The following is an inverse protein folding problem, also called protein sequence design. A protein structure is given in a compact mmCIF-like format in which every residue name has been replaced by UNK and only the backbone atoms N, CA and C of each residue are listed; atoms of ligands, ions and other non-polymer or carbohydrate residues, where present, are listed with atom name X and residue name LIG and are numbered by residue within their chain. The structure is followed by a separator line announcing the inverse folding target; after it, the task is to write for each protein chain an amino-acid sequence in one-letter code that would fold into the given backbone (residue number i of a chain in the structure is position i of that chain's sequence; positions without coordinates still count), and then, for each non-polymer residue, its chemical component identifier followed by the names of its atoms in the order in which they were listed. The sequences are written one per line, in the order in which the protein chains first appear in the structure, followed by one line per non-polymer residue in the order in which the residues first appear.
data_IF_170940049794
#
_entry.id   IF_170940049794
#
_cell.length_a   1.000
_cell.length_b   1.000
_cell.length_c   1.000
_cell.angle_alpha   90.00
_cell.angle_beta   90.00
_cell.angle_gamma   90.00
#
_symmetry.space_group_name_H-M   'P 1'
#
loop_
_entity.id
_entity.type
_entity.pdbx_description
1 polymer ?
#
# COMPACT_ATOMS: atom_id res chain seq x y z
N UNK A 1 26.64 -21.84 -7.09
CA UNK A 1 25.85 -21.69 -7.73
C UNK A 1 25.02 -20.70 -6.86
N UNK A 2 24.90 -19.50 -6.73
CA UNK A 2 24.58 -18.48 -5.38
C UNK A 2 22.85 -18.25 -6.33
N UNK A 3 22.86 -17.40 -6.93
CA UNK A 3 21.43 -17.26 -7.60
C UNK A 3 21.12 -17.90 -8.87
N UNK A 4 19.53 -18.81 -8.72
CA UNK A 4 19.10 -19.40 -9.84
C UNK A 4 17.58 -18.26 -9.86
N UNK A 5 17.48 -18.74 -11.29
CA UNK A 5 16.39 -18.05 -11.43
C UNK A 5 15.35 -19.12 -12.52
N UNK A 6 13.99 -19.62 -12.58
CA UNK A 6 13.53 -20.14 -12.89
C UNK A 6 12.41 -19.63 -13.35
N UNK A 7 11.75 -19.34 -14.96
CA UNK A 7 10.64 -18.93 -16.41
C UNK A 7 10.36 -19.38 -17.07
N UNK A 8 9.01 -19.57 -17.10
CA UNK A 8 8.02 -20.45 -17.61
C UNK A 8 8.59 -22.25 -17.52
N UNK A 9 9.54 -22.68 -16.45
CA UNK A 9 9.52 -24.10 -16.04
C UNK A 9 8.13 -24.77 -15.72
N UNK A 10 8.07 -26.20 -16.43
CA UNK A 10 7.24 -27.17 -15.88
C UNK A 10 7.83 -27.91 -14.40
N UNK A 11 7.80 -26.87 -13.56
CA UNK A 11 8.13 -27.22 -12.17
C UNK A 11 7.04 -28.13 -11.37
N UNK A 12 7.23 -29.27 -10.92
CA UNK A 12 6.65 -30.24 -9.54
C UNK A 12 7.61 -30.41 -8.41
N UNK A 13 6.56 -30.46 -7.06
CA UNK A 13 7.65 -30.43 -5.60
C UNK A 13 8.87 -31.39 -6.12
N UNK A 14 8.72 -32.18 -6.61
CA UNK A 14 10.08 -33.09 -6.55
C UNK A 14 11.29 -32.47 -7.32
N UNK A 15 10.64 -31.91 -8.56
CA UNK A 15 12.00 -31.16 -9.05
C UNK A 15 12.42 -30.40 -8.31
N UNK A 16 11.72 -29.31 -7.69
CA UNK A 16 11.60 -28.28 -6.84
C UNK A 16 12.52 -28.17 -5.50
N UNK A 17 12.39 -29.71 -4.77
CA UNK A 17 12.82 -30.57 -3.77
C UNK A 17 14.63 -30.59 -4.13
N UNK A 18 14.38 -31.64 -5.70
CA UNK A 18 15.60 -31.86 -5.40
C UNK A 18 16.89 -30.88 -6.21
N UNK A 19 16.13 -29.82 -6.49
CA UNK A 19 16.97 -28.75 -6.59
C UNK A 19 17.44 -27.93 -5.46
N UNK A 20 16.56 -28.02 -4.91
CA UNK A 20 17.03 -27.40 -3.70
C UNK A 20 17.77 -27.80 -3.02
N UNK A 21 17.77 -29.13 -2.86
CA UNK A 21 18.87 -30.12 -2.07
C UNK A 21 19.83 -30.40 -2.71
N UNK A 22 19.95 -30.39 -4.16
CA UNK A 22 20.90 -30.22 -5.03
C UNK A 22 21.76 -28.85 -4.84
N UNK A 23 21.63 -27.83 -4.24
CA UNK A 23 22.07 -26.56 -4.39
C UNK A 23 21.71 -25.64 -3.37
N UNK A 24 22.90 -26.18 -1.97
CA UNK A 24 22.56 -25.62 -1.03
C UNK A 24 23.67 -24.19 -0.69
N UNK A 25 24.02 -24.12 -1.80
CA UNK A 25 24.44 -22.23 -1.94
C UNK A 25 23.84 -21.33 -2.10
N UNK A 26 22.69 -21.88 -2.42
CA UNK A 26 21.71 -20.60 -3.32
C UNK A 26 21.52 -19.50 -2.14
N UNK A 27 21.27 -18.38 -2.33
CA UNK A 27 21.35 -17.33 -1.45
C UNK A 27 20.02 -16.68 -2.36
N UNK A 28 20.01 -16.68 -3.54
CA UNK A 28 18.87 -15.83 -4.76
C UNK A 28 18.12 -16.83 -5.71
N UNK A 29 16.34 -16.72 -5.33
CA UNK A 29 15.95 -18.05 -5.77
C UNK A 29 14.49 -17.06 -6.18
N UNK A 30 14.56 -17.13 -7.33
CA UNK A 30 13.52 -16.29 -8.41
C UNK A 30 12.95 -17.46 -8.93
N UNK A 31 11.03 -17.82 -8.80
CA UNK A 31 10.50 -18.20 -9.32
C UNK A 31 9.48 -17.41 -10.82
N UNK A 32 9.11 -17.56 -11.81
CA UNK A 32 8.08 -16.84 -12.54
C UNK A 32 7.71 -17.66 -13.34
N UNK A 33 6.52 -17.73 -13.66
CA UNK A 33 5.33 -18.29 -14.41
C UNK A 33 5.43 -19.86 -14.61
N UNK A 34 6.38 -20.65 -13.59
CA UNK A 34 6.07 -22.11 -13.28
C UNK A 34 5.02 -22.68 -13.51
N UNK A 35 4.76 -23.30 -14.61
CA UNK A 35 3.97 -24.21 -14.33
C UNK A 35 3.86 -25.74 -13.81
N UNK A 36 2.77 -26.52 -13.69
CA UNK A 36 3.04 -27.90 -13.24
C UNK A 36 3.16 -28.28 -11.35
N UNK A 37 2.84 -27.00 -11.00
CA UNK A 37 2.65 -27.29 -9.08
C UNK A 37 1.42 -27.65 -8.99
N UNK A 38 0.74 -27.63 -9.87
CA UNK A 38 -1.07 -28.17 -9.94
C UNK A 38 -1.37 -29.24 -9.38
N UNK A 39 -0.15 -30.47 -9.57
CA UNK A 39 -0.82 -31.64 -9.65
C UNK A 39 -0.97 -32.00 -8.13
N UNK A 40 -1.54 -31.58 -7.37
CA UNK A 40 -1.22 -31.51 -5.80
C UNK A 40 -2.68 -31.71 -5.54
N UNK A 41 -3.92 -32.70 -5.36
CA UNK A 41 -4.50 -32.77 -4.16
C UNK A 41 -4.97 -31.93 -2.97
N UNK A 42 -5.12 -30.80 -3.45
CA UNK A 42 -6.01 -29.69 -1.97
C UNK A 42 -5.45 -29.81 -0.73
N UNK A 43 -4.15 -30.78 -0.37
CA UNK A 43 -3.45 -30.59 0.86
C UNK A 43 -2.08 -30.51 1.11
N UNK A 44 -1.12 -30.68 -0.26
CA UNK A 44 0.17 -30.51 0.11
C UNK A 44 0.63 -28.90 -0.53
N UNK A 45 1.51 -28.47 0.90
CA UNK A 45 1.90 -27.01 0.52
C UNK A 45 3.14 -27.32 -0.31
N UNK A 46 4.15 -26.30 -0.82
CA UNK A 46 4.98 -26.41 -1.57
C UNK A 46 6.29 -25.78 -0.46
N UNK A 47 6.99 -26.96 0.20
CA UNK A 47 7.84 -26.80 1.24
C UNK A 47 9.39 -26.05 0.77
N UNK A 48 9.68 -24.44 0.91
CA UNK A 48 11.18 -24.27 0.65
C UNK A 48 12.10 -24.71 1.64
N UNK A 49 12.70 -25.98 1.90
CA UNK A 49 13.83 -25.50 2.99
C UNK A 49 15.26 -25.56 2.32
N UNK A 50 15.31 -23.93 2.81
CA UNK A 50 16.84 -23.78 2.66
C UNK A 50 17.41 -22.78 2.91
N UNK A 51 18.29 -23.16 4.40
CA UNK A 51 18.61 -22.46 5.53
C UNK A 51 19.52 -21.32 5.12
N UNK A 52 20.51 -21.97 4.00
CA UNK A 52 20.94 -20.79 3.18
C UNK A 52 20.07 -19.38 2.30
N UNK A 53 19.12 -19.44 2.27
CA UNK A 53 18.30 -18.54 1.20
C UNK A 53 18.10 -17.29 2.32
N UNK A 54 18.69 -16.25 1.40
CA UNK A 54 18.71 -14.53 1.84
C UNK A 54 17.47 -14.00 0.88
N UNK A 55 16.85 -14.49 -0.18
CA UNK A 55 16.54 -13.49 -1.11
C UNK A 55 15.17 -14.74 -2.02
N UNK A 56 13.91 -14.41 -1.94
CA UNK A 56 13.08 -15.25 -2.14
C UNK A 56 11.91 -14.70 -2.98
N UNK A 57 11.52 -14.66 -4.58
CA UNK A 57 10.86 -13.96 -5.57
C UNK A 57 9.61 -15.33 -6.03
N UNK A 58 8.39 -14.40 -6.03
CA UNK A 58 7.79 -15.95 -5.96
C UNK A 58 6.86 -15.24 -6.74
N UNK A 59 6.33 -15.45 -8.00
CA UNK A 59 5.45 -14.92 -8.99
C UNK A 59 4.30 -15.98 -9.18
N UNK A 60 3.01 -15.86 -8.67
CA UNK A 60 1.77 -16.73 -8.71
C UNK A 60 1.54 -16.84 -10.09
N UNK A 61 0.97 -17.93 -10.42
CA UNK A 61 -0.57 -17.72 -12.02
C UNK A 61 -1.43 -17.70 -10.81
N UNK A 62 -2.47 -17.01 -10.96
CA UNK A 62 -3.95 -16.52 -10.97
C UNK A 62 -4.85 -17.76 -11.46
N UNK A 63 -4.53 -19.00 -11.33
CA UNK A 63 -5.51 -20.57 -11.63
C UNK A 63 -6.42 -20.60 -10.33
N UNK A 64 -7.22 -21.33 -10.64
CA UNK A 64 -8.63 -22.17 -9.70
C UNK A 64 -7.37 -22.74 -8.72
N UNK A 65 -6.85 -23.54 -8.95
CA UNK A 65 -5.97 -24.47 -8.34
C UNK A 65 -4.26 -24.33 -7.50
N UNK A 66 -4.08 -23.51 -7.76
CA UNK A 66 -2.66 -22.55 -7.22
C UNK A 66 -2.18 -23.62 -6.10
N UNK A 67 -0.72 -24.35 -5.75
CA UNK A 67 -0.49 -24.31 -4.84
C UNK A 67 -0.66 -23.65 -3.18
N UNK A 68 -0.64 -24.61 -2.63
CA UNK A 68 -0.40 -23.20 -1.09
C UNK A 68 1.06 -23.42 -1.01
N UNK A 69 2.11 -21.99 -0.64
CA UNK A 69 3.06 -21.87 -0.76
C UNK A 69 3.40 -21.79 0.87
N UNK A 70 4.55 -22.88 1.42
CA UNK A 70 4.54 -22.95 2.84
C UNK A 70 6.06 -22.39 3.02
N UNK A 71 6.77 -21.24 3.59
CA UNK A 71 8.16 -21.54 3.29
C UNK A 71 8.52 -21.60 4.93
N UNK A 72 8.81 -22.88 5.40
CA UNK A 72 9.35 -23.29 6.73
C UNK A 72 11.29 -23.77 6.69
N UNK A 73 11.82 -23.05 7.77
CA UNK A 73 12.96 -23.44 8.01
C UNK A 73 14.01 -22.54 7.57
N UNK A 74 13.56 -21.35 6.78
CA UNK A 74 14.31 -20.21 5.99
C UNK A 74 14.80 -19.31 6.82
N UNK A 75 15.70 -20.07 7.52
CA UNK A 75 16.05 -18.67 8.86
C UNK A 75 16.95 -17.40 8.67
N UNK A 76 17.88 -17.25 7.30
CA UNK A 76 18.87 -16.35 6.81
C UNK A 76 17.63 -15.79 5.80
N UNK A 77 16.75 -15.47 5.45
CA UNK A 77 15.61 -14.77 4.95
C UNK A 77 15.57 -13.31 5.25
N UNK A 78 15.85 -12.70 3.91
CA UNK A 78 16.17 -11.08 4.20
C UNK A 78 15.32 -9.84 3.12
N UNK A 79 14.86 -10.71 2.37
CA UNK A 79 14.03 -10.75 1.40
C UNK A 79 12.94 -11.17 1.10
N UNK A 80 11.58 -10.63 0.93
CA UNK A 80 10.46 -11.80 0.52
C UNK A 80 9.78 -11.11 -0.90
N UNK A 81 9.41 -11.70 -1.94
CA UNK A 81 8.42 -10.52 -2.76
C UNK A 81 7.86 -11.50 -3.50
N UNK A 82 6.48 -11.77 -3.28
CA UNK A 82 5.23 -12.05 -3.59
C UNK A 82 4.56 -11.38 -4.33
N UNK A 83 4.14 -12.14 -5.74
CA UNK A 83 3.38 -11.50 -6.92
C UNK A 83 2.49 -12.59 -7.49
N UNK A 84 1.26 -11.71 -7.86
CA UNK A 84 0.35 -12.29 -8.64
C UNK A 84 -0.22 -13.73 -7.32
N UNK A 85 -0.40 -13.66 -6.07
CA UNK A 85 -1.10 -14.80 -5.72
C UNK A 85 -2.24 -14.67 -5.04
N UNK A 86 -3.02 -15.39 -4.82
CA UNK A 86 -4.19 -15.74 -4.25
C UNK A 86 -4.01 -16.17 -2.54
N UNK A 87 -4.39 -15.95 -1.33
CA UNK A 87 -4.35 -15.72 -0.09
C UNK A 87 -4.58 -17.56 0.63
N UNK A 88 -5.88 -18.23 -0.63
CA UNK A 88 -5.76 -19.76 -0.52
C UNK A 88 -4.47 -20.04 -0.48
N UNK A 89 -3.89 -19.74 -1.15
CA UNK A 89 -2.14 -20.02 -1.61
C UNK A 89 -0.97 -19.41 -0.83
N UNK A 90 -1.00 -18.43 -0.48
CA UNK A 90 -0.35 -18.40 1.01
C UNK A 90 -1.18 -19.01 2.11
N UNK A 91 -0.11 -19.98 2.61
CA UNK A 91 -0.20 -21.29 3.03
C UNK A 91 -0.50 -20.75 4.86
N UNK A 92 0.29 -21.68 5.45
CA UNK A 92 0.06 -20.75 7.33
C UNK A 92 1.46 -20.27 7.06
N UNK A 93 1.84 -19.46 6.56
CA UNK A 93 3.06 -18.21 6.39
C UNK A 93 3.38 -18.13 8.25
N UNK A 94 2.30 -18.11 8.96
CA UNK A 94 2.43 -18.52 10.51
C UNK A 94 3.58 -18.52 10.93
N UNK A 95 4.42 -19.19 10.22
CA UNK A 95 5.67 -19.66 11.30
C UNK A 95 6.97 -18.95 10.24
N UNK A 96 7.04 -18.73 9.24
CA UNK A 96 7.98 -17.36 8.85
C UNK A 96 8.18 -16.08 9.51
N UNK A 97 7.09 -16.33 10.93
CA UNK A 97 7.57 -15.09 11.02
C UNK A 97 7.90 -14.43 12.66
N UNK A 98 8.42 -15.43 13.24
CA UNK A 98 10.10 -15.51 13.68
C UNK A 98 11.34 -15.07 12.95
N UNK A 99 11.14 -15.78 11.58
CA UNK A 99 12.10 -14.97 10.88
C UNK A 99 12.09 -14.08 9.79
N UNK A 100 11.42 -13.38 9.36
CA UNK A 100 10.81 -12.45 8.64
C UNK A 100 11.94 -11.60 8.05
N UNK A 101 11.89 -11.91 6.67
CA UNK A 101 13.10 -10.68 6.06
C UNK A 101 13.00 -9.52 6.28
N UNK A 102 13.71 -8.52 6.23
CA UNK A 102 14.02 -6.98 6.58
C UNK A 102 12.98 -6.60 5.57
N UNK A 103 12.83 -7.10 4.77
CA UNK A 103 11.90 -6.21 3.31
C UNK A 103 10.94 -7.32 3.03
N UNK A 104 9.79 -6.86 3.08
CA UNK A 104 8.44 -7.81 2.33
C UNK A 104 7.97 -6.63 1.25
N UNK A 105 7.56 -7.61 0.23
CA UNK A 105 7.36 -6.81 -0.83
C UNK A 105 6.17 -7.72 -1.45
N UNK A 106 4.70 -7.73 -1.23
CA UNK A 106 3.54 -7.99 -1.61
C UNK A 106 2.68 -7.36 -2.94
N UNK A 107 2.74 -7.88 -4.01
CA UNK A 107 1.56 -6.90 -5.29
C UNK A 107 1.09 -8.01 -5.28
N UNK A 108 -0.10 -7.53 -6.12
CA UNK A 108 -1.33 -7.86 -7.15
C UNK A 108 -1.91 -9.44 -5.95
N UNK A 109 -2.01 -9.21 -4.68
CA UNK A 109 -2.33 -10.36 -3.60
C UNK A 109 -3.92 -9.98 -3.56
N UNK A 110 -4.95 -10.61 -3.97
CA UNK A 110 -5.82 -10.69 -3.27
C UNK A 110 -6.19 -11.76 -1.80
N UNK A 111 -6.38 -10.78 -1.09
CA UNK A 111 -7.62 -11.53 0.25
C UNK A 111 -6.50 -11.40 1.60
N UNK A 112 -5.67 -10.12 1.45
CA UNK A 112 -4.75 -10.40 2.59
C UNK A 112 -5.03 -9.49 3.85
N UNK A 113 -5.63 -10.52 4.87
CA UNK A 113 -6.09 -9.83 5.95
C UNK A 113 -5.43 -9.58 7.10
N UNK A 114 -4.30 -10.43 6.82
CA UNK A 114 -3.19 -9.99 7.84
C UNK A 114 -1.38 -10.31 7.99
N UNK A 115 -0.56 -9.50 8.00
CA UNK A 115 0.98 -9.46 8.65
C UNK A 115 1.57 -9.63 9.73
N UNK A 116 1.78 -10.76 10.28
CA UNK A 116 2.17 -11.09 11.32
C UNK A 116 4.15 -10.48 11.06
N UNK A 117 4.62 -9.54 11.47
CA UNK A 117 5.93 -9.65 11.28
C UNK A 117 6.49 -8.37 11.72
N UNK A 118 7.14 -9.22 13.03
CA UNK A 118 7.20 -8.79 14.37
C UNK A 118 9.10 -7.49 13.98
N UNK A 119 9.66 -7.91 13.61
CA UNK A 119 11.07 -7.55 12.69
C UNK A 119 11.01 -6.74 11.53
N UNK A 120 9.76 -6.22 10.94
CA UNK A 120 9.82 -6.14 9.51
C UNK A 120 10.31 -4.81 9.67
N UNK A 121 11.58 -4.21 8.55
CA UNK A 121 11.76 -3.03 8.80
C UNK A 121 11.65 -2.41 7.56
N UNK A 122 10.92 -2.91 6.22
CA UNK A 122 10.31 -2.11 5.03
C UNK A 122 9.41 -2.89 4.41
N UNK A 123 8.09 -2.45 4.11
CA UNK A 123 6.69 -3.03 3.64
C UNK A 123 6.61 -2.28 2.09
N UNK A 124 6.31 -3.19 1.02
CA UNK A 124 6.05 -2.68 0.17
C UNK A 124 4.64 -3.60 -0.31
N UNK A 125 3.17 -3.21 -0.34
CA UNK A 125 1.96 -3.68 -0.20
C UNK A 125 1.22 -3.13 -1.24
N UNK A 126 0.46 -3.95 -2.25
CA UNK A 126 -0.32 -3.86 -3.00
C UNK A 126 -0.85 -4.69 -3.11
N UNK A 127 -2.48 -4.59 -2.87
CA UNK A 127 -3.20 -5.32 -2.54
C UNK A 127 -5.13 -4.43 -2.71
N UNK A 128 -6.13 -4.95 -2.34
CA UNK A 128 -7.59 -4.69 -2.33
C UNK A 128 -8.14 -4.27 -1.32
N UNK A 129 -7.25 -4.60 -0.35
CA UNK A 129 -7.84 -4.22 1.35
C UNK A 129 -6.95 -3.95 2.46
N UNK A 130 -6.81 -3.07 3.39
CA UNK A 130 -5.81 -2.57 3.99
C UNK A 130 -5.46 -3.77 4.96
N UNK A 131 -4.36 -4.56 5.16
CA UNK A 131 -3.94 -5.68 5.58
C UNK A 131 -3.71 -5.44 7.73
N UNK A 132 -4.34 -6.10 8.67
CA UNK A 132 -3.65 -6.11 9.75
C UNK A 132 -2.14 -6.26 10.05
N UNK A 133 -1.06 -5.52 10.54
CA UNK A 133 0.15 -5.71 11.13
C UNK A 133 0.45 -5.76 12.40
N UNK A 134 0.24 -7.28 12.39
CA UNK A 134 1.03 -7.50 13.92
C UNK A 134 2.48 -6.98 13.61
N UNK A 135 3.00 -6.13 14.29
CA UNK A 135 4.43 -5.16 14.46
C UNK A 135 4.63 -5.45 15.47
N UNK A 136 5.82 -5.85 16.33
CA UNK A 136 6.22 -5.82 17.54
C UNK A 136 6.12 -4.07 18.20
N UNK A 137 5.65 -3.50 19.45
CA UNK A 137 6.01 -2.60 20.11
C UNK A 137 6.62 -1.85 20.23
N UNK A 138 7.92 -2.40 20.08
CA UNK A 138 9.03 -1.75 20.17
C UNK A 138 10.19 -1.39 19.34
N UNK A 139 9.23 -1.81 17.61
CA UNK A 139 10.21 -1.66 16.97
C UNK A 139 10.23 -0.56 16.07
N UNK A 140 8.79 0.32 15.97
CA UNK A 140 8.33 1.72 14.83
C UNK A 140 9.37 1.09 13.97
N UNK A 141 10.09 0.22 13.53
CA UNK A 141 11.15 0.09 12.58
C UNK A 141 10.50 -0.16 11.03
N UNK A 142 9.54 -0.20 10.87
CA UNK A 142 9.21 0.31 9.41
C UNK A 142 9.83 1.93 9.07
N UNK A 143 10.87 1.81 8.09
CA UNK A 143 11.51 2.90 7.68
C UNK A 143 10.84 2.86 5.97
N UNK A 144 10.59 3.71 5.12
CA UNK A 144 10.77 3.89 3.86
C UNK A 144 9.65 2.83 3.19
N UNK A 145 8.24 2.79 3.79
CA UNK A 145 7.40 2.16 3.76
C UNK A 145 6.00 2.33 2.47
N UNK A 146 5.66 1.54 1.69
CA UNK A 146 4.36 2.11 0.81
C UNK A 146 3.93 1.03 0.46
N UNK A 147 2.59 1.97 0.11
CA UNK A 147 1.20 1.00 0.51
C UNK A 147 0.11 1.36 -0.83
N UNK A 148 -0.05 0.34 -1.90
CA UNK A 148 -0.98 0.95 -2.85
C UNK A 148 -1.89 -0.19 -2.45
N UNK A 149 -3.37 0.79 -2.63
CA UNK A 149 -4.77 0.09 -2.14
C UNK A 149 -5.51 0.51 -3.67
N UNK A 150 -5.81 -0.49 -4.45
CA UNK A 150 -6.75 -0.72 -5.84
C UNK A 150 -7.72 -0.71 -5.88
N UNK A 151 -8.33 -0.38 -6.53
CA UNK A 151 -9.87 -0.65 -6.93
C UNK A 151 -11.28 -0.80 -5.72
N UNK A 152 -10.61 -0.07 -4.19
CA UNK A 152 -11.41 0.43 -3.49
C UNK A 152 -12.58 0.77 -3.67
N UNK A 153 -13.98 -0.24 -3.08
CA UNK A 153 -15.57 -0.19 -3.03
C UNK A 153 -16.00 0.57 -1.93
N UNK A 154 -16.78 1.20 -1.49
CA UNK A 154 -17.37 1.87 -0.53
C UNK A 154 -16.46 2.09 0.34
N UNK A 155 -15.66 3.53 0.27
CA UNK A 155 -15.14 4.12 1.16
C UNK A 155 -16.06 5.26 2.12
N UNK A 156 -15.80 4.55 3.89
CA UNK A 156 -16.57 5.41 4.61
C UNK A 156 -15.98 5.78 5.53
N UNK A 157 -16.34 6.43 6.95
CA UNK A 157 -15.60 6.61 8.04
C UNK A 157 -15.00 5.37 8.96
N UNK A 158 -15.52 4.57 8.43
CA UNK A 158 -15.00 3.28 9.69
C UNK A 158 -13.43 2.92 8.51
N UNK A 159 -13.62 2.41 7.27
CA UNK A 159 -12.86 2.43 6.05
C UNK A 159 -11.43 3.22 6.64
N UNK A 160 -11.62 4.47 6.75
CA UNK A 160 -10.65 5.51 6.82
C UNK A 160 -10.04 5.07 8.42
N UNK A 161 -10.28 4.86 9.49
CA UNK A 161 -10.46 4.53 10.89
C UNK A 161 -9.44 3.53 10.53
N UNK A 162 -9.90 2.66 9.52
CA UNK A 162 -9.00 1.28 9.87
C UNK A 162 -7.36 1.92 8.88
N UNK A 163 -7.18 2.30 7.73
CA UNK A 163 -6.11 3.46 7.65
C UNK A 163 -5.28 4.15 8.09
N UNK A 164 -6.15 4.88 8.95
CA UNK A 164 -5.61 5.59 9.88
C UNK A 164 -4.88 4.50 11.41
N UNK A 165 -5.14 3.41 11.68
CA UNK A 165 -4.89 2.57 12.41
C UNK A 165 -3.57 2.20 11.94
N UNK A 166 -3.62 1.20 10.53
CA UNK A 166 -2.54 0.83 9.72
C UNK A 166 -1.44 1.73 9.67
N UNK A 167 -1.90 3.33 9.16
CA UNK A 167 -0.53 3.91 8.65
C UNK A 167 0.39 4.39 10.05
N UNK A 168 -0.10 4.47 11.39
CA UNK A 168 0.06 4.65 12.40
C UNK A 168 0.85 3.74 12.83
N UNK A 169 1.18 2.80 12.59
CA UNK A 169 2.02 1.83 12.92
C UNK A 169 3.67 2.24 12.38
N UNK A 170 3.44 2.99 11.51
CA UNK A 170 4.88 3.44 10.74
C UNK A 170 5.18 4.93 10.76
N UNK A 171 6.22 5.43 11.40
CA UNK A 171 6.36 6.63 11.14
C UNK A 171 7.04 7.35 9.80
N UNK A 172 7.30 6.34 8.88
CA UNK A 172 8.34 6.67 7.74
C UNK A 172 7.47 6.11 6.52
N UNK A 173 6.11 6.25 6.36
CA UNK A 173 5.49 6.04 4.67
C UNK A 173 6.27 6.50 4.29
N UNK A 174 6.65 6.66 2.95
CA UNK A 174 7.02 7.08 1.62
C UNK A 174 5.82 7.71 0.85
N UNK A 175 4.99 6.17 0.46
CA UNK A 175 3.68 6.36 -0.26
C UNK A 175 2.97 5.75 -0.14
N UNK A 176 1.79 6.41 -0.15
CA UNK A 176 0.45 5.80 0.31
C UNK A 176 -0.32 6.27 -1.46
N UNK A 177 -0.97 4.67 -1.90
CA UNK A 177 -1.67 4.78 -2.89
C UNK A 177 -2.82 4.93 -3.21
N UNK A 178 -4.01 5.60 -3.47
CA UNK A 178 -5.39 4.86 -2.89
C UNK A 178 -5.62 5.05 -4.47
N UNK A 179 -6.40 4.13 -5.16
CA UNK A 179 -7.69 3.85 -6.29
C UNK A 179 -9.06 3.38 -6.23
N UNK A 180 -9.90 4.16 -6.07
CA UNK A 180 -11.23 4.30 -6.04
C UNK A 180 -12.08 4.65 -6.99
N UNK A 181 -13.54 3.85 -7.08
CA UNK A 181 -14.65 4.84 -7.90
C UNK A 181 -15.25 5.33 -7.45
N UNK A 182 -15.49 4.96 -6.37
CA UNK A 182 -17.00 5.63 -5.67
C UNK A 182 -16.62 5.78 -4.31
N UNK A 183 -17.04 6.92 -3.45
CA UNK A 183 -17.19 6.95 -2.30
C UNK A 183 -18.06 7.26 -1.17
N UNK A 184 -18.61 7.28 -0.29
CA UNK A 184 -19.73 6.79 0.27
C UNK A 184 -19.86 8.25 0.60
N UNK A 185 -21.06 8.78 1.68
CA UNK A 185 -20.68 9.88 2.30
C UNK A 185 -20.07 9.86 4.06
N UNK A 186 -19.44 10.65 4.14
CA UNK A 186 -18.44 10.56 5.11
C UNK A 186 -18.94 10.94 6.61
N UNK A 187 -19.53 10.55 7.40
CA UNK A 187 -19.70 11.08 8.93
C UNK A 187 -18.59 11.20 9.75
N UNK A 188 -17.83 12.75 9.59
CA UNK A 188 -17.01 13.23 10.41
C UNK A 188 -17.05 13.10 11.53
N UNK A 189 -18.02 12.64 11.88
CA UNK A 189 -18.18 12.69 13.79
C UNK A 189 -18.00 11.10 14.22
N UNK A 190 -18.02 10.50 12.99
CA UNK A 190 -17.77 8.77 13.45
C UNK A 190 -16.00 8.46 13.18
N UNK A 191 -15.24 9.54 12.65
CA UNK A 191 -14.11 9.28 12.44
C UNK A 191 -13.35 9.95 13.87
N UNK A 192 -14.15 11.17 14.40
CA UNK A 192 -13.48 11.38 15.63
C UNK A 192 -13.57 10.51 16.64
N UNK A 193 -14.28 9.33 16.77
CA UNK A 193 -14.50 8.60 17.71
C UNK A 193 -13.42 7.79 18.07
N UNK A 194 -12.54 7.70 17.07
CA UNK A 194 -10.88 6.77 17.03
C UNK A 194 -10.04 7.93 17.26
N UNK A 195 -9.70 8.85 18.54
CA UNK A 195 -9.17 10.17 18.53
C UNK A 195 -8.09 9.57 19.49
N UNK A 196 -7.34 8.24 19.60
CA UNK A 196 -6.32 7.74 21.00
C UNK A 196 -4.91 7.75 20.21
N UNK A 197 -4.98 8.17 18.82
CA UNK A 197 -3.59 8.02 18.34
C UNK A 197 -3.31 8.95 17.45
N UNK A 198 -2.15 9.64 17.23
CA UNK A 198 -1.34 10.97 16.10
C UNK A 198 -1.56 10.42 15.58
N UNK A 199 -2.17 11.64 14.63
CA UNK A 199 -2.38 11.63 12.81
C UNK A 199 -0.74 11.13 11.95
N UNK A 200 -0.97 9.74 11.37
CA UNK A 200 0.65 9.43 10.75
C UNK A 200 0.99 10.45 10.20
N UNK A 201 2.04 10.60 9.27
CA UNK A 201 2.79 11.55 8.54
C UNK A 201 3.15 10.57 7.35
N UNK A 202 3.17 11.07 6.14
CA UNK A 202 3.05 10.44 5.38
C UNK A 202 4.27 11.58 4.41
N UNK A 203 5.09 11.53 3.48
CA UNK A 203 5.86 11.75 2.67
C UNK A 203 5.10 12.26 1.08
N UNK A 204 4.01 11.11 0.52
CA UNK A 204 3.63 11.11 -0.53
C UNK A 204 1.96 10.42 -0.40
N UNK A 205 1.21 11.25 -0.34
CA UNK A 205 -0.33 10.65 -0.72
C UNK A 205 -0.49 10.53 -2.21
N UNK A 206 -1.15 9.74 -3.28
CA UNK A 206 -1.35 9.73 -4.47
C UNK A 206 -3.24 9.22 -4.29
N UNK A 207 -3.88 10.15 -4.85
CA UNK A 207 -5.07 9.74 -4.56
C UNK A 207 -5.88 9.85 -5.70
N UNK A 208 -6.04 8.66 -6.86
CA UNK A 208 -6.63 8.38 -8.11
C UNK A 208 -8.05 8.34 -7.52
N UNK A 209 -8.92 9.17 -8.28
CA UNK A 209 -10.67 9.44 -7.94
C UNK A 209 -11.18 9.18 -9.45
N UNK A 210 -11.66 7.56 -9.77
CA UNK A 210 -12.48 7.94 -11.29
C UNK A 210 -13.16 8.30 -11.50
N UNK A 211 -14.66 8.43 -10.53
CA UNK A 211 -15.73 8.45 -10.68
C UNK A 211 -16.23 8.92 -9.38
N UNK A 212 -16.18 10.36 -8.73
CA UNK A 212 -16.97 10.75 -7.96
C UNK A 212 -17.97 11.28 -8.00
N UNK A 213 -19.03 11.05 -7.79
CA UNK A 213 -20.59 11.31 -8.06
C UNK A 213 -20.50 12.82 -7.03
N UNK A 214 -20.96 13.58 -7.58
CA UNK A 214 -21.00 15.57 -6.94
C UNK A 214 -21.07 15.92 -5.75
N UNK A 215 -21.55 14.58 -5.10
CA UNK A 215 -22.07 14.76 -3.48
C UNK A 215 -21.56 15.45 -2.62
N UNK A 216 -19.70 14.86 -2.33
CA UNK A 216 -18.96 14.96 -1.48
C UNK A 216 -17.80 14.74 -1.46
N UNK A 217 -16.86 15.98 -2.25
CA UNK A 217 -15.65 15.79 -2.95
C UNK A 217 -14.69 16.51 -1.22
N UNK A 218 -15.53 17.08 -0.72
CA UNK A 218 -15.08 17.94 0.26
C UNK A 218 -14.83 17.45 1.62
N UNK A 219 -15.69 16.41 2.12
CA UNK A 219 -15.46 15.68 3.83
C UNK A 219 -14.47 14.21 2.99
N UNK A 220 -14.38 13.87 2.20
CA UNK A 220 -13.10 13.35 1.34
C UNK A 220 -11.69 13.87 2.20
N UNK A 221 -11.65 15.24 1.01
CA UNK A 221 -10.22 15.75 1.68
C UNK A 221 -10.38 15.84 2.80
N UNK A 222 -11.40 15.75 4.11
CA UNK A 222 -11.57 16.04 5.51
C UNK A 222 -10.83 14.52 5.87
N UNK A 223 -11.75 13.62 5.59
CA UNK A 223 -10.95 12.39 5.90
C UNK A 223 -9.68 11.66 5.49
N UNK A 224 -9.22 12.18 4.07
CA UNK A 224 -7.47 12.17 3.89
C UNK A 224 -6.70 12.65 4.89
N UNK A 225 -7.01 13.81 4.74
CA UNK A 225 -5.89 14.32 5.83
C UNK A 225 -6.53 13.91 7.24
N UNK A 226 -7.10 13.66 7.63
CA UNK A 226 -7.31 13.13 9.21
C UNK A 226 -6.97 11.77 8.97
N UNK A 227 -7.11 10.99 8.32
CA UNK A 227 -6.14 9.83 8.38
C UNK A 227 -4.70 9.91 8.02
N UNK A 228 -4.20 10.61 7.26
CA UNK A 228 -2.39 10.70 7.24
C UNK A 228 -2.48 12.48 7.61
N UNK A 229 -1.54 13.01 7.41
CA UNK A 229 -1.16 14.43 7.13
C UNK A 229 0.18 14.29 6.38
N UNK A 230 -0.16 13.99 4.48
CA UNK A 230 0.99 13.94 3.74
C UNK A 230 1.69 15.56 3.60
N UNK A 231 3.02 15.38 3.16
CA UNK A 231 3.65 16.55 2.77
C UNK A 231 3.31 16.69 1.11
N UNK A 232 3.47 16.00 0.44
CA UNK A 232 2.49 15.88 -1.09
C UNK A 232 0.97 14.90 -1.23
N UNK A 233 -0.06 15.85 -1.60
CA UNK A 233 -1.28 14.88 -2.02
C UNK A 233 -0.98 14.79 -3.51
N UNK A 234 -1.14 13.83 -4.14
CA UNK A 234 -1.10 14.22 -6.49
C UNK A 234 -3.10 13.35 -5.70
N UNK A 235 -3.12 14.33 -7.15
CA UNK A 235 -5.06 14.00 -6.83
C UNK A 235 -5.19 13.87 -8.56
N UNK A 236 -5.79 12.30 -9.03
CA UNK A 236 -5.94 12.38 -10.37
C UNK A 236 -7.54 12.23 -10.23
N UNK A 237 -8.30 13.42 -10.96
CA UNK A 237 -9.44 13.14 -10.96
C UNK A 237 -10.28 14.63 -11.96
N UNK A 238 -11.47 14.61 -11.64
CA UNK A 238 -12.15 15.71 -12.75
C UNK A 238 -11.96 16.99 -12.08
N UNK A 239 -12.14 18.05 -13.35
CA UNK A 239 -11.60 19.56 -12.66
C UNK A 239 -12.57 19.73 -11.68
N UNK A 240 -13.34 19.41 -11.67
CA UNK A 240 -15.06 19.85 -10.47
C UNK A 240 -14.18 19.63 -9.04
N UNK A 241 -13.86 18.08 -9.09
CA UNK A 241 -13.42 17.57 -7.75
C UNK A 241 -11.88 18.21 -8.00
N UNK A 242 -11.01 18.50 -8.35
CA UNK A 242 -10.02 18.83 -8.00
C UNK A 242 -10.36 20.32 -7.42
N UNK A 243 -11.16 21.28 -8.43
CA UNK A 243 -11.26 22.53 -8.02
C UNK A 243 -11.85 22.41 -6.25
N UNK A 244 -12.96 21.42 -5.92
CA UNK A 244 -13.61 21.42 -4.56
C UNK A 244 -12.36 20.78 -3.34
N UNK A 245 -11.70 20.32 -4.00
CA UNK A 245 -10.45 19.76 -2.98
C UNK A 245 -9.12 20.92 -2.91
N UNK A 246 -9.06 22.03 -3.88
CA UNK A 246 -8.39 22.84 -4.05
C UNK A 246 -8.62 24.13 -2.89
N UNK A 247 -10.38 24.70 -2.57
CA UNK A 247 -11.48 25.12 -2.19
C UNK A 247 -11.05 24.99 -0.59
N UNK A 248 -11.18 23.59 -0.33
CA UNK A 248 -11.10 22.82 0.98
C UNK A 248 -9.85 23.15 1.70
N UNK A 249 -8.78 22.88 0.93
CA UNK A 249 -7.67 23.14 1.64
C UNK A 249 -7.64 24.61 1.39
N UNK A 250 -7.60 25.51 0.85
CA UNK A 250 -7.62 27.19 0.83
C UNK A 250 -8.46 27.40 1.97
N UNK A 251 -9.19 26.66 2.33
CA UNK A 251 -10.21 27.46 3.29
C UNK A 251 -9.58 26.96 4.72
N UNK A 252 -9.07 25.95 4.91
CA UNK A 252 -8.46 25.04 5.51
C UNK A 252 -7.39 25.65 6.10
N UNK A 253 -6.27 26.14 5.38
CA UNK A 253 -5.26 27.20 5.46
C UNK A 253 -5.46 28.50 6.06
N UNK A 254 -6.93 29.45 5.35
CA UNK A 254 -6.79 30.28 6.24
C UNK A 254 -8.06 30.31 7.36
N UNK A 255 -8.48 28.92 7.93
CA UNK A 255 -8.92 28.91 9.41
C UNK A 255 -7.97 29.26 10.11
N UNK A 256 -8.68 30.31 11.02
CA UNK A 256 -7.78 31.04 12.29
C UNK A 256 -9.05 30.24 13.63
N UNK A 257 -8.14 29.40 14.30
CA UNK A 257 -8.38 28.89 15.59
C UNK A 257 -8.77 30.09 16.35
N UNK A 258 -10.08 30.52 16.86
CA UNK A 258 -10.19 30.75 17.73
C UNK A 258 -10.90 30.55 18.74
N UNK A 259 -9.46 29.94 19.57
CA UNK A 259 -9.66 29.05 20.74
C UNK A 259 -9.67 27.82 21.55
N UNK A 260 -8.65 26.94 20.06
CA UNK A 260 -8.88 25.53 20.29
C UNK A 260 -6.97 24.94 20.51
N UNK A 261 -6.87 24.06 21.49
CA UNK A 261 -5.49 23.90 22.09
C UNK A 261 -4.58 23.32 20.83
N UNK A 262 -5.70 22.67 20.06
CA UNK A 262 -4.68 21.66 19.04
C UNK A 262 -3.80 22.95 17.54
N UNK A 263 -2.77 23.03 18.10
CA UNK A 263 -1.79 23.89 17.49
C UNK A 263 -0.92 22.82 16.70
N UNK A 264 -1.04 22.03 16.55
CA UNK A 264 -0.12 20.91 16.12
C UNK A 264 -0.63 20.01 14.66
N UNK A 265 -1.91 20.40 14.05
CA UNK A 265 -2.72 19.97 12.77
C UNK A 265 -2.57 20.77 12.00
N UNK A 266 -2.59 22.55 11.96
CA UNK A 266 -2.72 23.40 11.00
C UNK A 266 -2.40 23.63 9.88
N UNK A 267 -2.87 23.50 9.01
CA UNK A 267 -2.37 23.70 7.35
C UNK A 267 -1.99 25.15 7.40
N UNK A 268 -0.45 25.39 7.26
CA UNK A 268 -0.24 26.95 7.38
C UNK A 268 0.13 27.04 5.81
N UNK A 269 0.38 26.23 5.17
CA UNK A 269 0.64 26.87 3.77
C UNK A 269 0.12 25.33 2.56
N UNK A 270 -0.40 26.00 1.39
CA UNK A 270 -0.88 24.94 0.08
C UNK A 270 -0.25 25.63 -1.37
N UNK A 271 0.44 25.17 -1.65
CA UNK A 271 0.86 24.92 -3.16
C UNK A 271 0.43 23.93 -3.95
N UNK A 272 -0.34 24.66 -5.16
CA UNK A 272 -0.91 23.63 -5.83
C UNK A 272 -0.29 23.30 -7.44
N UNK A 273 0.33 22.28 -8.24
CA UNK A 273 1.65 22.31 -9.78
C UNK A 273 0.47 21.14 -10.65
N UNK A 274 0.02 21.69 -11.51
CA UNK A 274 -0.42 20.79 -12.72
C UNK A 274 0.99 19.97 -13.15
N UNK A 275 0.58 19.46 -13.82
CA UNK A 275 1.47 18.47 -14.62
C UNK A 275 0.96 18.46 -16.42
N UNK A 276 2.05 19.32 -16.98
CA UNK A 276 1.36 18.70 -18.43
C UNK A 276 1.41 18.16 -19.17
N UNK A 277 0.89 17.76 -20.12
CA UNK A 277 1.59 16.60 -21.64
C UNK A 277 3.46 16.69 -21.95
N UNK A 278 3.48 18.03 -21.63
CA UNK A 278 5.18 17.83 -21.65
C UNK A 278 6.02 17.59 -20.18
N UNK A 279 5.59 17.03 -19.61
CA UNK A 279 6.55 16.79 -17.87
C UNK A 279 7.00 18.00 -17.36
N UNK A 280 6.24 19.36 -17.85
CA UNK A 280 6.20 20.46 -17.25
C UNK A 280 5.54 20.86 -15.98
N UNK A 281 5.57 21.23 -14.71
CA UNK A 281 4.88 21.25 -13.59
C UNK A 281 4.61 23.03 -13.40
N UNK A 282 3.41 23.52 -13.71
CA UNK A 282 2.75 24.85 -14.28
C UNK A 282 2.41 24.71 -12.47
N UNK A 283 3.02 25.88 -12.02
CA UNK A 283 2.54 26.21 -10.49
C UNK A 283 1.17 26.84 -10.84
N UNK A 284 -0.10 26.22 -10.41
CA UNK A 284 -1.43 26.79 -10.63
C UNK A 284 -1.52 28.26 -9.33
N UNK A 285 -2.34 29.24 -9.69
CA UNK A 285 -2.27 30.28 -8.71
C UNK A 285 -3.66 30.06 -8.55
N UNK A 286 -3.96 30.74 -7.47
CA UNK A 286 -5.19 30.50 -6.56
C UNK A 286 -6.65 31.16 -7.52
N UNK A 287 -6.95 30.58 -8.58
CA UNK A 287 -8.35 31.03 -8.46
C UNK A 287 -9.18 30.41 -10.01
N UNK A 288 -10.22 30.50 -10.60
CA UNK A 288 -10.86 30.08 -11.59
C UNK A 288 -10.06 30.13 -13.29
N UNK A 289 -9.38 30.76 -13.20
CA UNK A 289 -8.19 31.01 -14.46
C UNK A 289 -7.24 30.02 -14.79
N UNK A 290 -6.80 29.47 -13.46
CA UNK A 290 -6.42 28.14 -14.06
C UNK A 290 -6.47 26.95 -14.57
N UNK A 291 -8.18 26.94 -14.87
CA UNK A 291 -8.67 25.73 -15.14
C UNK A 291 -9.60 25.86 -15.78
N UNK A 292 -8.93 26.59 -17.21
CA UNK A 292 -9.47 26.54 -18.64
C UNK A 292 -9.92 25.40 -19.84
N UNK A 293 -7.87 25.23 -19.49
CA UNK A 293 -7.56 24.70 -20.48
C UNK A 293 -7.13 23.51 -19.68
N UNK A 294 -8.13 22.72 -18.80
CA UNK A 294 -8.10 21.42 -18.34
C UNK A 294 -8.63 20.59 -19.70
N UNK A 295 -8.86 18.94 -19.32
CA UNK A 295 -9.38 18.36 -19.76
C UNK A 295 -10.45 17.07 -18.58
N UNK A 296 -10.99 15.89 -19.30
CA UNK A 296 -12.18 15.56 -18.69
C UNK A 296 -11.36 15.16 -17.47
N UNK A 297 -10.11 14.65 -17.46
CA UNK A 297 -9.06 13.95 -16.08
C UNK A 297 -8.18 14.22 -16.01
N UNK A 298 -7.50 14.92 -15.08
CA UNK A 298 -6.23 15.96 -14.65
C UNK A 298 -5.23 15.38 -13.59
N UNK A 299 -3.73 15.93 -13.52
CA UNK A 299 -3.76 15.07 -12.81
C UNK A 299 -2.72 16.62 -11.81
N UNK A 300 -3.20 16.96 -10.39
CA UNK A 300 -2.66 17.67 -9.85
C UNK A 300 -2.27 17.63 -8.44
N UNK A 301 -0.70 18.15 -8.46
CA UNK A 301 0.13 18.44 -7.11
C UNK A 301 0.15 19.11 -6.09
N UNK A 302 -0.22 19.12 -4.96
CA UNK A 302 -0.71 19.68 -3.73
C UNK A 302 0.62 19.76 -2.73
N UNK A 303 1.44 20.62 -2.24
CA UNK A 303 2.19 20.75 -1.55
C UNK A 303 1.91 21.21 -0.46
N UNK A 304 1.80 20.28 1.36
CA UNK A 304 0.64 20.90 1.90
C UNK A 304 1.80 20.72 3.08
N UNK A 305 1.56 21.67 3.90
CA UNK A 305 2.53 22.46 5.63
C UNK A 305 1.67 22.51 6.21
N UNK A 306 2.33 21.49 7.21
CA UNK A 306 1.63 21.57 7.90
C UNK A 306 2.60 22.45 9.94
#
# INVERSE_FOLDING_TARGET
MRKLSLTEVGLDDNMLRALLNCCPLIDDFIIEHCHLMTKIELNQSVTIQTPTLQHLSYFGCFREESPVLDIVECRNLKSLQLTDMRICEIGKVQNLWESIPKLLAIENCKGLQEIDAPNLVSLEYDGDQIPQLKIAKRSRQLKKSEICLDSLKDLNAAWFGELRKFLSKSSSWSLVFLSFEECSEINMKDLVLHHTVSTPKVNDLVAVCIESSDKYPTLLVDALLWSCHPKRLILKSSIETISCFMDRLMYMKNWTCHGSKHRNSQLKEVKAYKFDSEHQCVKLESGELAMRDLTETETVSFQLYW
#
